data_IF_918107201633
#
_entry.id   IF_918107201633
#
_cell.length_a   1.000
_cell.length_b   1.000
_cell.length_c   1.000
_cell.angle_alpha   90.00
_cell.angle_beta   90.00
_cell.angle_gamma   90.00
#
_symmetry.space_group_name_H-M   'P 1'
#
loop_
_entity.id
_entity.type
_entity.pdbx_description
1 polymer ?
#
# COMPACT_ATOMS: atom_id res chain seq x y z
N UNK A 1 -0.09 25.82 14.91
CA UNK A 1 -0.75 24.77 13.90
C UNK A 1 -1.37 23.94 15.12
N UNK A 2 -2.44 23.42 15.01
CA UNK A 2 -2.84 22.47 16.06
C UNK A 2 -2.08 21.42 15.31
N UNK A 3 -2.01 20.51 16.64
CA UNK A 3 -1.65 18.93 16.29
C UNK A 3 -2.87 17.96 16.42
N UNK A 4 -2.99 17.52 14.84
CA UNK A 4 -3.97 16.43 14.73
C UNK A 4 -5.32 17.05 13.89
N UNK A 5 -6.20 16.64 13.21
CA UNK A 5 -7.25 17.10 12.87
C UNK A 5 -8.42 18.16 13.40
N UNK A 6 -8.91 19.19 13.03
CA UNK A 6 -9.51 20.10 13.70
C UNK A 6 -10.85 19.51 14.61
N UNK A 7 -11.37 18.34 13.62
CA UNK A 7 -13.01 17.32 14.43
C UNK A 7 -12.25 16.30 13.82
N UNK A 8 -12.60 15.33 15.04
CA UNK A 8 -12.30 13.76 14.78
C UNK A 8 -14.21 13.49 14.33
N UNK A 9 -14.01 12.76 12.93
CA UNK A 9 -15.19 12.33 12.25
C UNK A 9 -15.89 10.87 13.33
N UNK A 10 -17.16 10.95 13.27
CA UNK A 10 -17.99 9.83 13.88
C UNK A 10 -17.39 8.13 13.20
N UNK A 11 -17.14 8.25 11.80
CA UNK A 11 -16.52 7.25 11.57
C UNK A 11 -15.58 6.69 11.93
N UNK A 12 -14.15 7.67 12.34
CA UNK A 12 -12.67 7.33 12.99
C UNK A 12 -13.27 6.75 14.47
N UNK A 13 -13.60 7.95 15.17
CA UNK A 13 -13.99 7.11 16.38
C UNK A 13 -14.84 5.57 16.50
N UNK A 14 -15.80 5.11 15.82
CA UNK A 14 -16.52 3.97 15.63
C UNK A 14 -15.51 3.08 15.84
N UNK A 15 -14.76 3.65 14.44
CA UNK A 15 -13.18 2.01 14.06
C UNK A 15 -12.45 2.11 15.05
N UNK A 16 -11.67 3.12 15.54
CA UNK A 16 -10.79 3.49 16.77
C UNK A 16 -11.75 2.61 18.26
N UNK A 17 -12.87 2.71 18.59
CA UNK A 17 -13.37 1.53 19.40
C UNK A 17 -13.73 0.91 19.14
N UNK A 18 -14.15 0.33 17.77
CA UNK A 18 -14.09 -1.14 17.60
C UNK A 18 -12.68 -2.01 17.35
N UNK A 19 -11.61 -1.27 16.95
CA UNK A 19 -10.37 -2.58 17.42
C UNK A 19 -9.88 -1.89 18.28
N UNK A 20 -10.39 -0.96 19.20
CA UNK A 20 -10.14 -1.09 21.05
C UNK A 20 -11.27 -2.19 21.63
N UNK A 21 -12.49 -2.51 21.52
CA UNK A 21 -12.80 -3.22 21.88
C UNK A 21 -12.32 -4.91 21.57
N UNK A 22 -11.88 -5.22 20.40
CA UNK A 22 -11.30 -6.39 19.71
C UNK A 22 -10.32 -6.68 20.50
N UNK A 23 -9.35 -5.28 20.71
CA UNK A 23 -8.01 -6.03 21.02
C UNK A 23 -8.31 -6.09 23.11
N UNK A 24 -8.74 -5.61 23.26
CA UNK A 24 -9.78 -6.24 24.55
C UNK A 24 -10.43 -7.16 24.66
N UNK A 25 -10.91 -7.42 24.08
CA UNK A 25 -11.16 -9.20 23.69
C UNK A 25 -9.96 -9.94 23.84
N UNK A 26 -9.24 -9.85 22.85
CA UNK A 26 -8.02 -10.20 22.63
C UNK A 26 -7.58 -10.77 23.85
N UNK A 27 -7.22 -9.61 24.67
CA UNK A 27 -6.49 -9.74 26.19
C UNK A 27 -7.22 -10.40 27.65
N UNK A 28 -8.56 -10.30 27.48
CA UNK A 28 -9.31 -10.72 28.47
C UNK A 28 -10.07 -12.05 28.21
N UNK A 29 -10.33 -12.55 26.44
CA UNK A 29 -10.36 -14.05 26.25
C UNK A 29 -10.40 -15.23 27.07
N UNK A 30 -8.85 -15.52 26.94
CA UNK A 30 -8.00 -16.49 26.88
C UNK A 30 -8.12 -17.09 28.66
N UNK A 31 -8.03 -16.01 29.31
CA UNK A 31 -8.32 -15.72 30.60
C UNK A 31 -9.84 -15.68 31.88
N UNK A 32 -10.42 -15.18 30.80
CA UNK A 32 -11.82 -15.06 31.41
C UNK A 32 -13.00 -15.95 30.96
N UNK A 33 -12.55 -16.34 29.33
CA UNK A 33 -13.89 -17.32 28.31
C UNK A 33 -13.03 -18.71 27.78
N UNK A 34 -11.79 -18.57 28.19
CA UNK A 34 -10.80 -19.50 27.87
C UNK A 34 -10.98 -19.61 26.09
N UNK A 35 -11.64 -18.59 25.33
CA UNK A 35 -11.28 -18.62 24.18
C UNK A 35 -9.81 -17.57 23.21
N UNK A 36 -9.32 -18.18 22.41
CA UNK A 36 -8.61 -17.60 21.78
C UNK A 36 -9.08 -17.04 20.50
N UNK A 37 -9.61 -15.71 20.59
CA UNK A 37 -9.83 -14.54 19.54
C UNK A 37 -9.24 -14.76 18.60
N UNK A 38 -7.46 -14.05 18.84
CA UNK A 38 -7.02 -13.82 17.76
C UNK A 38 -6.56 -15.17 17.16
N UNK A 39 -6.27 -16.43 17.85
CA UNK A 39 -6.37 -17.47 16.79
C UNK A 39 -7.77 -17.51 15.83
N UNK A 40 -8.72 -17.39 16.19
CA UNK A 40 -10.46 -17.38 15.44
C UNK A 40 -10.08 -16.68 14.37
N UNK A 41 -9.24 -15.49 14.54
CA UNK A 41 -9.86 -13.95 13.55
C UNK A 41 -8.38 -14.10 12.65
N UNK A 42 -7.23 -14.69 12.59
CA UNK A 42 -6.45 -14.05 12.41
C UNK A 42 -6.11 -14.74 10.76
N UNK A 43 -5.53 -13.82 9.91
CA UNK A 43 -5.10 -14.79 8.57
C UNK A 43 -4.24 -16.16 8.47
N UNK A 44 -4.59 -16.96 8.29
CA UNK A 44 -3.89 -17.78 7.91
C UNK A 44 -3.96 -18.65 6.66
N UNK A 45 -3.19 -18.74 5.57
CA UNK A 45 -4.01 -19.10 4.27
C UNK A 45 -4.15 -20.60 4.64
N UNK A 46 -3.94 -21.35 5.38
CA UNK A 46 -4.24 -22.62 5.02
C UNK A 46 -5.86 -22.74 5.41
N UNK A 47 -6.06 -22.28 6.48
CA UNK A 47 -7.34 -22.15 7.56
C UNK A 47 -8.01 -21.55 6.80
N UNK A 48 -7.50 -20.55 5.28
CA UNK A 48 -8.61 -19.69 4.61
C UNK A 48 -9.12 -21.08 3.21
N UNK A 49 -8.13 -21.09 2.85
CA UNK A 49 -8.41 -21.90 1.49
C UNK A 49 -8.49 -23.78 1.63
N UNK A 50 -8.51 -24.19 2.65
CA UNK A 50 -8.36 -25.43 3.02
C UNK A 50 -9.17 -25.97 4.25
N UNK A 51 -9.30 -25.04 4.93
CA UNK A 51 -10.56 -25.07 6.00
C UNK A 51 -11.67 -24.02 5.69
N UNK A 52 -11.81 -23.19 4.74
CA UNK A 52 -12.77 -22.62 4.08
C UNK A 52 -12.98 -21.62 5.78
N UNK A 53 -12.19 -21.13 6.02
CA UNK A 53 -12.66 -20.24 7.12
C UNK A 53 -12.00 -18.60 6.50
N UNK A 54 -13.40 -18.48 5.36
CA UNK A 54 -12.90 -16.92 4.53
C UNK A 54 -13.16 -15.34 5.46
N UNK A 55 -14.04 -15.85 6.90
CA UNK A 55 -14.54 -14.87 7.57
C UNK A 55 -12.73 -14.22 7.99
N UNK A 56 -12.09 -14.79 7.98
CA UNK A 56 -10.40 -14.65 8.43
C UNK A 56 -9.99 -13.41 7.58
N UNK A 57 -10.15 -13.60 6.14
CA UNK A 57 -9.99 -12.39 5.40
C UNK A 57 -10.74 -10.57 6.02
N UNK A 58 -11.48 -10.90 6.51
CA UNK A 58 -12.77 -9.95 7.32
C UNK A 58 -11.74 -9.65 8.69
N UNK A 59 -11.73 -10.63 9.35
CA UNK A 59 -11.84 -10.59 11.02
C UNK A 59 -10.32 -9.91 11.73
N UNK A 60 -9.17 -10.59 10.78
CA UNK A 60 -7.85 -9.88 11.35
C UNK A 60 -7.47 -8.60 11.00
N UNK A 61 -8.36 -7.48 10.70
CA UNK A 61 -7.81 -6.05 10.37
C UNK A 61 -8.42 -5.69 11.35
N UNK A 62 -9.03 -6.13 12.21
CA UNK A 62 -9.23 -5.73 13.81
C UNK A 62 -8.51 -6.10 15.41
N UNK A 63 -7.92 -7.63 14.50
CA UNK A 63 -6.96 -8.00 15.68
C UNK A 63 -5.76 -7.51 15.40
N UNK A 64 -5.32 -7.28 16.99
CA UNK A 64 -3.65 -6.53 17.13
C UNK A 64 -3.16 -7.53 17.58
N UNK A 65 -1.54 -7.05 18.19
CA UNK A 65 -0.49 -7.77 18.55
C UNK A 65 -0.98 -8.16 20.05
N UNK A 66 -1.25 -8.98 21.23
CA UNK A 66 -1.66 -8.98 22.26
C UNK A 66 0.26 -8.43 23.00
N UNK A 67 1.01 -9.25 22.98
CA UNK A 67 2.27 -8.66 23.35
C UNK A 67 3.12 -7.14 22.47
N UNK A 68 2.08 -6.34 21.83
CA UNK A 68 2.52 -5.19 21.42
C UNK A 68 1.43 -3.86 21.63
N UNK A 69 1.59 -3.06 22.42
CA UNK A 69 0.78 -2.86 22.54
C UNK A 69 1.14 -1.01 21.52
N UNK A 70 2.22 -0.92 21.27
CA UNK A 70 2.48 0.01 20.16
C UNK A 70 2.25 -0.66 18.85
N UNK A 71 1.41 -1.80 18.71
CA UNK A 71 0.66 -2.23 17.04
C UNK A 71 -0.66 -1.89 16.99
N UNK A 72 -1.30 -1.65 18.06
CA UNK A 72 -2.87 -1.04 18.00
C UNK A 72 -2.18 0.56 18.06
N UNK A 73 -1.29 0.68 18.78
CA UNK A 73 -1.61 2.30 18.88
C UNK A 73 -0.75 3.02 17.52
N UNK A 74 0.09 2.69 17.09
CA UNK A 74 0.43 3.04 15.56
C UNK A 74 -0.99 2.98 14.44
N UNK A 75 -1.61 2.17 14.55
CA UNK A 75 -2.62 1.98 13.76
C UNK A 75 -3.46 2.61 14.16
N UNK A 76 -3.65 3.22 15.51
CA UNK A 76 -5.08 3.91 15.78
C UNK A 76 -4.82 5.64 15.69
N UNK A 77 -3.27 5.67 15.99
CA UNK A 77 -3.20 7.32 15.25
C UNK A 77 -2.66 7.55 14.05
N UNK A 78 -2.08 6.82 13.19
CA UNK A 78 -2.57 6.79 11.75
C UNK A 78 -3.88 6.80 11.26
N UNK A 79 -4.61 5.93 11.42
CA UNK A 79 -5.94 6.04 11.49
C UNK A 79 -6.42 7.28 11.64
N UNK A 80 -6.44 7.95 13.04
CA UNK A 80 -6.56 9.26 13.98
C UNK A 80 -6.20 10.33 12.53
N UNK A 81 -4.85 10.28 12.83
CA UNK A 81 -4.06 11.50 11.95
C UNK A 81 -4.22 11.59 10.79
N UNK A 82 -4.85 10.34 9.73
CA UNK A 82 -4.66 10.46 8.12
C UNK A 82 -6.23 10.28 7.41
N UNK A 83 -6.90 9.59 8.47
CA UNK A 83 -7.74 9.28 7.86
C UNK A 83 -9.06 10.30 8.49
N UNK A 84 -8.76 10.96 9.54
CA UNK A 84 -9.55 11.75 9.70
C UNK A 84 -10.08 13.15 8.49
N UNK A 85 -9.01 14.01 8.15
CA UNK A 85 -8.91 14.62 6.79
C UNK A 85 -9.75 14.22 5.57
N UNK A 86 -9.76 12.78 5.22
CA UNK A 86 -9.90 11.78 4.34
C UNK A 86 -11.31 11.64 4.34
N UNK A 87 -11.88 11.09 5.35
CA UNK A 87 -12.85 11.38 6.05
C UNK A 87 -13.89 12.76 6.10
N UNK A 88 -13.59 13.52 6.42
CA UNK A 88 -13.96 14.96 6.57
C UNK A 88 -14.32 15.33 5.00
N UNK A 89 -13.17 15.27 4.06
CA UNK A 89 -13.59 15.52 2.60
C UNK A 89 -14.46 14.59 1.65
N UNK A 90 -14.16 13.18 2.20
CA UNK A 90 -14.97 12.13 1.65
C UNK A 90 -16.47 12.16 1.60
N UNK A 91 -17.10 12.04 3.13
CA UNK A 91 -17.81 11.70 3.72
C UNK A 91 -17.78 10.08 4.67
N UNK A 92 -18.20 9.30 5.53
CA UNK A 92 -18.61 8.63 6.51
C UNK A 92 -18.84 7.14 5.41
N UNK A 93 -19.55 7.40 4.67
CA UNK A 93 -19.84 6.09 3.53
C UNK A 93 -18.79 5.79 2.99
N UNK A 94 -18.14 6.61 1.76
CA UNK A 94 -17.15 6.70 1.13
C UNK A 94 -16.04 6.14 1.67
N UNK A 95 -15.61 7.12 2.96
CA UNK A 95 -14.26 6.37 3.67
C UNK A 95 -14.57 5.12 3.99
N UNK A 96 -15.36 4.78 4.60
CA UNK A 96 -15.68 3.23 5.33
C UNK A 96 -15.92 2.27 4.18
N UNK A 97 -16.24 2.57 3.26
CA UNK A 97 -16.17 1.51 2.25
C UNK A 97 -14.76 1.37 1.57
N UNK A 98 -13.77 2.55 1.47
CA UNK A 98 -12.96 2.41 0.62
C UNK A 98 -11.53 1.64 2.33
N UNK A 99 -12.21 2.06 3.74
CA UNK A 99 -11.48 1.53 4.39
C UNK A 99 -11.51 -0.06 4.55
N UNK A 100 -12.68 -0.53 4.19
CA UNK A 100 -13.66 -2.16 4.57
C UNK A 100 -12.33 -2.79 3.29
N UNK A 101 -12.57 -2.19 2.24
CA UNK A 101 -11.76 -2.89 1.11
C UNK A 101 -10.23 -2.70 1.03
N UNK A 102 -9.84 -1.79 1.32
CA UNK A 102 -8.51 -2.07 1.59
C UNK A 102 -8.33 -3.22 2.42
N UNK A 103 -8.45 -3.22 3.29
CA UNK A 103 -8.60 -4.25 4.51
C UNK A 103 -8.83 -5.86 4.23
N UNK A 104 -9.90 -5.94 3.80
CA UNK A 104 -10.55 -7.16 2.89
C UNK A 104 -9.80 -7.83 1.69
N UNK A 105 -9.68 -6.74 0.91
CA UNK A 105 -8.56 -6.88 -0.29
C UNK A 105 -7.15 -7.19 0.34
N UNK A 106 -6.48 -6.43 1.33
CA UNK A 106 -5.30 -6.94 1.74
C UNK A 106 -5.37 -8.52 2.15
N UNK A 107 -6.82 -8.58 3.53
CA UNK A 107 -6.46 -10.27 3.77
C UNK A 107 -6.44 -11.19 2.69
N UNK A 108 -7.57 -11.24 1.58
CA UNK A 108 -7.63 -11.69 0.15
C UNK A 108 -6.08 -12.02 -0.43
N UNK A 109 -5.20 -10.86 -0.18
CA UNK A 109 -4.44 -11.01 -0.93
C UNK A 109 -2.85 -11.78 0.29
N UNK A 110 -3.29 -11.50 1.50
CA UNK A 110 -2.26 -12.51 2.25
C UNK A 110 -2.30 -14.06 1.83
N UNK A 111 -4.15 -14.09 2.09
CA UNK A 111 -4.12 -15.64 2.22
C UNK A 111 -3.87 -16.28 0.74
N UNK A 112 -4.22 -15.54 0.16
CA UNK A 112 -4.30 -16.36 -1.85
C UNK A 112 -2.48 -15.98 -1.88
N UNK A 113 -2.37 -15.05 -2.20
CA UNK A 113 -0.59 -15.26 -2.37
C UNK A 113 0.52 -16.44 -2.40
N UNK A 114 0.77 -16.56 -0.56
CA UNK A 114 1.65 -17.50 -0.44
C UNK A 114 0.77 -18.60 -1.06
N UNK A 115 -0.79 -19.09 -1.39
CA UNK A 115 -0.70 -20.11 -1.80
C UNK A 115 -0.58 -20.61 -3.24
N UNK A 116 -1.05 -19.29 -3.69
CA UNK A 116 -0.55 -19.29 -5.46
C UNK A 116 0.80 -20.16 -5.46
N UNK A 117 1.84 -19.25 -4.66
CA UNK A 117 3.12 -19.70 -4.97
C UNK A 117 3.47 -20.90 -4.90
N UNK A 118 2.76 -21.59 -3.56
CA UNK A 118 3.21 -22.93 -2.90
C UNK A 118 2.46 -23.64 -4.28
N UNK A 119 1.32 -23.69 -4.57
CA UNK A 119 0.53 -24.86 -6.02
C UNK A 119 0.88 -24.66 -6.52
N UNK A 120 2.12 -23.41 -7.26
CA UNK A 120 2.97 -23.27 -8.28
C UNK A 120 4.12 -23.87 -8.81
N UNK A 121 4.51 -24.40 -7.07
CA UNK A 121 5.70 -24.74 -6.75
C UNK A 121 7.20 -24.48 -7.07
N UNK A 122 6.44 -22.81 -6.74
CA UNK A 122 7.74 -21.54 -6.62
C UNK A 122 8.61 -21.53 -5.28
N UNK A 123 8.22 -22.35 -4.38
CA UNK A 123 8.45 -22.55 -2.96
C UNK A 123 7.95 -24.12 -2.36
N UNK A 124 9.11 -25.09 -1.53
CA UNK A 124 9.09 -26.02 -1.22
C UNK A 124 8.68 -26.43 0.12
N UNK A 125 8.24 -24.92 1.09
CA UNK A 125 7.60 -24.55 2.01
C UNK A 125 6.30 -25.34 1.60
N UNK A 126 5.41 -25.95 2.42
CA UNK A 126 3.76 -26.55 2.74
C UNK A 126 3.07 -25.41 3.12
N UNK A 127 1.79 -25.32 3.10
CA UNK A 127 0.98 -24.13 3.33
C UNK A 127 0.29 -23.93 4.21
N UNK A 128 0.28 -25.07 5.46
CA UNK A 128 0.76 -24.44 6.94
C UNK A 128 1.90 -24.29 7.37
N UNK A 129 2.97 -23.60 6.43
CA UNK A 129 4.69 -23.03 6.90
C UNK A 129 4.05 -21.03 6.84
N UNK A 130 3.05 -20.81 5.94
CA UNK A 130 2.49 -19.16 5.86
C UNK A 130 2.34 -18.54 7.19
N UNK A 131 3.18 -17.91 7.18
CA UNK A 131 3.11 -17.30 9.04
C UNK A 131 1.37 -16.75 9.13
N UNK A 132 1.05 -15.85 10.18
CA UNK A 132 -0.30 -15.49 10.54
C UNK A 132 -0.07 -14.12 10.62
N UNK A 133 -1.15 -13.25 10.17
CA UNK A 133 -1.00 -11.82 9.67
C UNK A 133 -2.25 -11.55 10.54
N UNK A 134 -1.90 -10.25 11.33
CA UNK A 134 -3.55 -9.75 11.66
C UNK A 134 -3.02 -8.17 12.38
N UNK A 135 -3.81 -7.52 12.11
CA UNK A 135 -3.91 -5.45 11.85
C UNK A 135 -4.79 -4.73 10.96
N UNK A 136 -5.18 -3.52 11.71
CA UNK A 136 -5.85 -2.45 10.41
C UNK A 136 -4.45 -2.26 9.56
N UNK A 137 -3.63 -2.50 9.49
CA UNK A 137 -2.54 -1.94 8.67
C UNK A 137 -2.61 -1.52 7.55
N UNK A 138 -3.10 -3.07 6.94
CA UNK A 138 -3.58 -2.61 5.44
C UNK A 138 -5.02 -1.59 5.09
N UNK A 139 -5.71 -1.77 5.59
CA UNK A 139 -6.97 -0.73 5.40
C UNK A 139 -5.96 0.59 6.15
N UNK A 140 -5.12 0.80 6.85
CA UNK A 140 -4.57 2.01 7.24
C UNK A 140 -3.40 2.45 6.36
N UNK A 141 -2.94 1.61 5.78
CA UNK A 141 -1.42 2.08 4.46
C UNK A 141 -2.67 2.40 3.62
N UNK A 142 -3.82 1.78 3.02
CA UNK A 142 -4.97 3.01 1.97
C UNK A 142 -5.10 3.84 2.48
N UNK A 143 -5.40 3.97 3.48
CA UNK A 143 -5.92 5.55 3.96
C UNK A 143 -4.70 6.36 3.83
N UNK A 144 -3.95 5.88 4.17
CA UNK A 144 -2.52 6.30 3.81
C UNK A 144 -2.35 6.90 2.22
N UNK A 145 -2.15 6.09 1.62
CA UNK A 145 -2.11 6.76 0.26
C UNK A 145 -3.41 7.64 0.01
N UNK A 146 -4.52 7.52 0.11
CA UNK A 146 -5.84 8.03 -0.23
C UNK A 146 -4.77 9.98 0.44
N UNK A 147 -4.70 9.80 1.64
CA UNK A 147 -4.40 11.22 2.41
C UNK A 147 -2.81 11.82 1.31
N UNK A 148 -2.15 10.67 0.81
CA UNK A 148 -0.87 11.12 0.05
C UNK A 148 -1.66 11.62 -1.09
N UNK A 149 -1.95 11.50 -1.84
CA UNK A 149 -2.84 11.20 -2.81
C UNK A 149 -3.37 12.86 -3.29
N UNK A 150 -4.27 13.08 -2.08
CA UNK A 150 -5.00 14.02 -1.40
C UNK A 150 -4.20 15.41 -1.80
N UNK A 151 -3.07 15.37 -0.77
CA UNK A 151 -2.17 16.39 -0.58
C UNK A 151 -1.01 16.19 -0.21
N UNK A 152 -0.60 15.77 -1.68
CA UNK A 152 1.22 15.59 -1.97
C UNK A 152 1.99 16.61 -1.45
N UNK A 153 1.38 17.64 -1.30
CA UNK A 153 2.89 18.68 -0.95
C UNK A 153 3.10 18.74 0.57
N UNK A 154 1.56 18.38 1.04
CA UNK A 154 1.82 18.78 2.71
C UNK A 154 3.02 18.14 3.96
N UNK A 155 3.41 19.06 4.62
CA UNK A 155 4.59 18.40 5.15
C UNK A 155 4.14 17.90 6.34
N UNK A 156 4.71 17.10 6.80
CA UNK A 156 4.34 15.87 7.81
C UNK A 156 5.89 16.07 8.81
N UNK A 157 5.41 16.28 10.31
CA UNK A 157 6.65 16.54 10.91
C UNK A 157 6.65 15.11 11.23
N UNK A 158 8.24 14.49 10.79
CA UNK A 158 7.54 12.98 12.23
C UNK A 158 8.26 13.43 13.48
N UNK A 159 7.63 11.99 14.09
CA UNK A 159 8.00 12.46 15.70
C UNK A 159 9.19 12.20 16.11
N UNK A 160 9.93 11.31 15.35
CA UNK A 160 11.59 10.91 15.82
C UNK A 160 12.13 10.43 14.78
N UNK A 161 13.32 10.27 14.17
CA UNK A 161 13.53 11.80 14.19
C UNK A 161 12.47 13.08 13.81
N UNK A 162 13.13 14.52 14.16
CA UNK A 162 11.75 15.81 13.66
C UNK A 162 12.29 16.22 12.32
N UNK A 163 11.82 14.91 11.45
CA UNK A 163 12.23 15.80 10.23
C UNK A 163 10.73 15.69 9.15
N UNK A 164 10.53 17.04 8.70
CA UNK A 164 10.01 17.54 8.12
C UNK A 164 9.88 16.75 6.48
N UNK A 165 8.70 16.25 6.02
CA UNK A 165 8.51 15.51 4.90
C UNK A 165 7.69 15.91 4.36
N UNK A 166 6.93 15.46 2.90
CA UNK A 166 5.95 15.71 2.28
C UNK A 166 5.20 14.36 2.39
N UNK A 167 3.72 14.36 2.46
CA UNK A 167 3.19 13.17 2.79
C UNK A 167 3.44 12.22 1.72
N UNK A 168 3.83 12.42 0.31
CA UNK A 168 4.02 11.54 -0.94
C UNK A 168 4.91 10.62 -0.90
N UNK A 169 5.89 11.27 0.16
CA UNK A 169 6.67 10.15 0.30
C UNK A 169 6.69 9.51 1.80
N UNK A 170 5.41 9.23 2.54
CA UNK A 170 5.45 8.92 3.93
C UNK A 170 5.26 7.30 3.32
N UNK A 171 4.95 6.46 2.20
CA UNK A 171 4.64 5.41 1.64
C UNK A 171 6.00 4.50 1.82
N UNK A 172 6.78 5.65 0.31
CA UNK A 172 8.30 4.85 -0.11
C UNK A 172 8.58 4.68 1.24
N UNK A 173 8.86 5.47 2.64
CA UNK A 173 9.51 5.98 3.44
C UNK A 173 9.31 4.68 3.96
N UNK A 174 8.07 4.01 4.60
CA UNK A 174 7.44 3.46 5.61
C UNK A 174 8.33 2.10 5.03
N UNK A 175 7.98 1.82 3.48
CA UNK A 175 8.42 0.45 2.97
C UNK A 175 10.11 0.08 2.72
N UNK A 176 10.47 1.53 2.94
CA UNK A 176 12.64 1.41 2.99
C UNK A 176 13.00 1.11 4.37
N UNK A 177 12.17 1.77 5.63
CA UNK A 177 12.21 1.51 6.77
C UNK A 177 11.74 -0.03 7.49
N UNK A 178 10.91 -0.43 6.87
CA UNK A 178 10.18 -1.86 6.55
C UNK A 178 11.24 -2.80 6.13
N UNK A 179 11.78 -2.57 5.29
CA UNK A 179 12.76 -3.27 4.45
C UNK A 179 14.10 -3.34 5.05
N UNK A 180 14.69 -2.02 5.45
CA UNK A 180 15.87 -2.04 6.62
C UNK A 180 15.80 -2.96 7.90
N UNK A 181 14.50 -2.89 8.52
CA UNK A 181 14.04 -3.45 9.53
C UNK A 181 14.28 -5.03 9.37
N UNK A 182 14.21 -5.80 8.49
CA UNK A 182 14.01 -7.24 7.94
C UNK A 182 14.33 -8.00 8.34
N UNK A 183 15.18 -8.05 9.45
CA UNK A 183 15.70 -9.05 10.82
C UNK A 183 14.80 -9.83 10.98
N UNK A 184 13.11 -9.72 11.06
CA UNK A 184 11.87 -10.84 11.63
C UNK A 184 10.90 -10.20 10.90
N UNK A 185 10.35 -11.18 9.72
CA UNK A 185 8.76 -11.50 9.51
C UNK A 185 8.55 -10.78 8.15
N UNK A 186 8.96 -11.94 7.32
CA UNK A 186 8.30 -11.30 5.44
C UNK A 186 6.78 -11.27 5.46
N UNK A 187 6.30 -11.41 6.61
CA UNK A 187 4.19 -11.40 6.32
C UNK A 187 4.09 -10.14 6.78
N UNK A 188 4.73 -9.32 7.57
CA UNK A 188 3.95 -7.67 7.48
C UNK A 188 4.36 -6.79 6.65
N UNK A 189 5.37 -7.15 5.46
CA UNK A 189 5.36 -6.62 4.28
C UNK A 189 4.29 -6.64 2.98
N UNK A 190 3.51 -8.08 3.28
CA UNK A 190 2.95 -8.31 2.09
C UNK A 190 1.54 -7.92 2.82
N UNK A 191 1.40 -7.59 3.86
CA UNK A 191 0.25 -7.06 4.00
C UNK A 191 -0.28 -5.34 3.72
N UNK A 192 0.87 -4.65 4.30
CA UNK A 192 0.82 -3.16 4.01
C UNK A 192 1.01 -3.04 2.64
N UNK A 193 1.87 -3.71 1.80
CA UNK A 193 1.77 -3.33 0.42
C UNK A 193 0.48 -3.76 -0.40
N UNK A 194 -0.28 -5.10 -0.03
CA UNK A 194 -0.98 -5.51 -0.36
C UNK A 194 -2.56 -4.27 -0.09
N UNK A 195 -2.46 -3.80 1.17
CA UNK A 195 -3.25 -2.71 1.40
C UNK A 195 -3.40 -0.90 0.51
N UNK A 196 -1.86 -0.89 -0.34
CA UNK A 196 -1.40 0.12 -1.00
C UNK A 196 -2.00 -0.52 -2.42
N UNK A 197 -1.98 -1.78 -2.69
CA UNK A 197 -2.38 -2.05 -4.40
C UNK A 197 -3.41 -2.14 -4.07
N UNK A 198 -4.54 -2.51 -3.59
CA UNK A 198 -6.24 -2.55 -3.30
C UNK A 198 -6.14 -1.24 -3.56
N UNK A 199 -6.18 -0.41 -2.43
CA UNK A 199 -6.50 1.50 -2.45
C UNK A 199 -5.77 1.67 -3.68
N UNK A 200 -4.96 2.11 -4.17
CA UNK A 200 -4.65 2.12 -5.60
C UNK A 200 -5.49 2.14 -6.51
N UNK A 201 -5.94 0.42 -6.64
CA UNK A 201 -6.53 0.20 -7.72
C UNK A 201 -8.11 0.65 -7.22
N UNK A 202 -8.51 0.63 -6.60
CA UNK A 202 -9.69 1.60 -6.59
C UNK A 202 -9.99 2.70 -6.18
N UNK A 203 -8.66 3.65 -6.00
CA UNK A 203 -8.59 5.04 -6.44
C UNK A 203 -8.78 5.43 -7.92
N UNK A 204 -7.69 5.10 -8.41
CA UNK A 204 -7.68 4.94 -10.10
C UNK A 204 -9.26 4.40 -10.59
N UNK A 205 -9.49 3.66 -10.28
CA UNK A 205 -10.97 3.25 -10.95
C UNK A 205 -12.10 4.10 -10.39
N UNK A 206 -11.73 4.70 -9.11
CA UNK A 206 -12.85 5.39 -8.84
C UNK A 206 -12.83 7.34 -9.65
N UNK A 207 -11.50 7.31 -9.75
CA UNK A 207 -11.49 8.79 -10.36
C UNK A 207 -12.12 10.07 -9.75
N UNK A 208 -12.25 10.04 -8.76
CA UNK A 208 -12.68 10.98 -7.48
C UNK A 208 -11.85 11.66 -6.32
N UNK A 209 -10.76 11.43 -6.51
CA UNK A 209 -9.52 11.28 -5.49
C UNK A 209 -8.67 12.53 -5.77
N UNK A 210 -8.43 13.73 -5.38
CA UNK A 210 -7.90 14.96 -5.77
C UNK A 210 -6.13 14.55 -5.72
N UNK A 211 -5.43 14.35 -6.76
CA UNK A 211 -4.25 14.12 -7.04
C UNK A 211 -3.77 12.23 -7.59
N UNK A 212 -4.97 11.81 -7.03
CA UNK A 212 -4.40 10.31 -7.55
C UNK A 212 -4.78 10.41 -9.05
N UNK A 213 -3.74 9.50 -10.01
CA UNK A 213 -3.90 8.86 -11.50
C UNK A 213 -5.63 8.66 -11.97
N UNK A 214 -5.75 8.95 -12.80
CA UNK A 214 -7.02 8.13 -13.61
C UNK A 214 -6.45 7.09 -14.33
N UNK A 215 -7.45 6.16 -15.31
CA UNK A 215 -6.65 5.58 -16.03
C UNK A 215 -6.39 6.49 -17.23
N UNK A 216 -7.46 7.40 -18.20
CA UNK A 216 -7.16 8.03 -18.88
C UNK A 216 -6.04 8.57 -19.16
N UNK A 217 -5.19 9.50 -17.69
CA UNK A 217 -4.44 10.04 -17.35
C UNK A 217 -3.16 9.23 -17.39
N UNK A 218 -3.11 7.79 -17.23
CA UNK A 218 -1.91 7.15 -17.11
C UNK A 218 -2.14 6.65 -18.60
N UNK A 219 -3.12 6.64 -19.04
CA UNK A 219 -3.19 5.99 -20.72
C UNK A 219 -2.39 6.83 -21.51
N UNK A 220 -2.79 8.46 -21.31
CA UNK A 220 -1.94 9.99 -21.91
C UNK A 220 -0.91 9.76 -21.33
N UNK A 221 -0.04 9.55 -20.09
CA UNK A 221 1.24 9.49 -19.71
C UNK A 221 2.14 8.47 -20.78
N UNK A 222 1.84 7.69 -20.49
CA UNK A 222 2.01 6.53 -21.29
C UNK A 222 2.04 6.26 -23.27
N UNK A 223 1.07 6.81 -23.78
CA UNK A 223 0.87 7.55 -25.33
C UNK A 223 2.26 8.77 -25.08
N UNK A 224 2.32 9.66 -24.26
CA UNK A 224 3.99 10.69 -24.05
C UNK A 224 4.65 9.84 -24.12
N UNK A 225 4.93 8.80 -23.66
CA UNK A 225 6.16 8.23 -23.45
C UNK A 225 6.43 7.19 -24.35
N UNK A 226 5.99 6.80 -24.96
CA UNK A 226 5.59 6.15 -26.47
C UNK A 226 6.09 7.04 -27.39
N UNK A 227 5.85 8.12 -27.54
CA UNK A 227 5.62 8.84 -28.77
C UNK A 227 6.91 10.04 -28.15
N UNK A 228 7.64 9.68 -26.96
CA UNK A 228 8.98 10.85 -26.46
C UNK A 228 9.92 9.76 -27.40
N UNK A 229 9.46 7.75 -26.85
CA UNK A 229 10.65 7.31 -27.35
C UNK A 229 10.70 7.15 -28.85
N UNK A 230 9.69 7.29 -29.95
CA UNK A 230 10.08 7.63 -31.60
C UNK A 230 10.66 8.48 -31.62
N UNK A 231 10.00 10.13 -30.99
CA UNK A 231 11.08 11.09 -31.50
C UNK A 231 12.18 10.95 -31.42
N UNK A 232 12.94 10.19 -30.29
CA UNK A 232 14.17 10.11 -29.71
C UNK A 232 14.75 8.86 -31.17
N UNK A 233 14.22 7.91 -31.17
CA UNK A 233 14.65 7.24 -32.61
C UNK A 233 14.58 8.02 -33.70
N UNK A 234 13.76 8.80 -34.13
CA UNK A 234 13.87 8.97 -35.17
C UNK A 234 15.32 10.20 -35.08
N UNK A 235 15.10 11.44 -34.82
CA UNK A 235 16.14 12.05 -33.80
C UNK A 235 17.91 11.23 -34.05
N UNK A 236 17.96 9.73 -33.66
CA UNK A 236 19.20 9.35 -33.80
C UNK A 236 19.13 8.49 -35.22
N UNK A 237 18.62 8.46 -36.03
CA UNK A 237 18.35 8.22 -37.33
C UNK A 237 19.32 9.03 -38.13
N UNK A 238 18.37 10.58 -37.62
CA UNK A 238 18.53 11.54 -38.46
C UNK A 238 20.39 11.98 -38.33
N UNK A 239 20.56 11.72 -37.15
CA UNK A 239 22.22 12.12 -36.42
C UNK A 239 23.00 10.88 -37.47
N UNK A 240 22.35 10.27 -37.46
CA UNK A 240 23.55 8.62 -37.74
C UNK A 240 23.68 9.07 -39.63
N UNK A 241 22.33 9.02 -40.46
CA UNK A 241 22.76 9.67 -41.81
C UNK A 241 23.84 11.24 -41.72
N UNK A 242 23.35 11.88 -40.75
CA UNK A 242 23.89 12.95 -41.04
C UNK A 242 25.59 13.03 -40.96
N UNK A 243 26.08 11.95 -40.03
CA UNK A 243 27.16 11.03 -39.91
C UNK A 243 27.78 10.27 -41.16
N UNK A 244 27.15 9.75 -41.51
CA UNK A 244 27.61 8.72 -42.83
C UNK A 244 27.67 9.97 -44.05
N UNK A 245 26.59 11.01 -44.33
CA UNK A 245 27.02 11.99 -45.35
C UNK A 245 28.05 12.50 -45.03
N UNK A 246 28.14 13.10 -44.54
CA UNK A 246 30.26 13.97 -43.76
C UNK A 246 31.10 13.10 -44.14
N UNK A 247 31.37 11.28 -43.89
CA UNK A 247 31.76 10.82 -43.87
C UNK A 247 32.07 10.52 -45.43
N UNK A 248 31.58 10.24 -46.20
CA UNK A 248 31.40 9.90 -47.15
C UNK A 248 31.98 11.02 -48.32
N UNK A 249 31.79 12.53 -47.67
CA UNK A 249 32.17 13.98 -48.61
C UNK A 249 33.78 13.95 -48.24
N UNK A 250 34.24 13.41 -46.80
CA UNK A 250 35.33 13.96 -46.62
C UNK A 250 36.54 12.61 -47.03
N UNK A 251 35.96 11.08 -47.26
CA UNK A 251 35.88 10.46 -48.34
C UNK A 251 36.53 10.73 -49.73
N UNK A 252 35.41 11.56 -50.59
CA UNK A 252 35.74 11.91 -52.23
C UNK A 252 36.47 13.05 -51.78
N UNK A 253 36.41 14.26 -51.33
CA UNK A 253 37.55 14.92 -50.97
C UNK A 253 39.12 14.22 -50.89
N UNK A 254 39.37 13.66 -50.05
CA UNK A 254 40.43 12.81 -50.17
C UNK A 254 40.90 12.18 -51.57
N UNK A 255 39.89 11.39 -52.39
CA UNK A 255 39.55 10.85 -53.94
C UNK A 255 40.47 11.94 -55.31
N UNK A 256 40.14 13.10 -54.54
CA UNK A 256 40.34 14.37 -55.78
C UNK A 256 41.75 15.26 -55.86
N UNK A 257 42.42 14.77 -54.73
CA UNK A 257 43.64 15.10 -54.64
C UNK A 257 44.91 13.97 -54.58
N UNK A 258 44.23 13.21 -55.05
CA UNK A 258 45.21 11.78 -55.42
C UNK A 258 44.95 11.17 -57.15
#
# INVERSE_FOLDING_TARGET
MSFGPSKTPDIIKNLMIANGLVYIAQLAGPRMLGLDVTGLGVVQPYAVWSEFELWRMFTYMWLHSPNSIMHIAVNMFSLWMFGSPVALLWGDERFLRYYLLCGVGAGFLIATLPSLVAILGFTSTGLAVFGKTLGASGAVMGVLLAYSFTWPDRTIMLIFPPIPIKSIYLIPLIFVMEWMSSGSSNVSHTGHLAGVLVGWIYLVNEGRTPGAPTPQTLLLKWRRYLMRHKIRAVHREDRDERQRRNNNKDDDDQRRFH
#
